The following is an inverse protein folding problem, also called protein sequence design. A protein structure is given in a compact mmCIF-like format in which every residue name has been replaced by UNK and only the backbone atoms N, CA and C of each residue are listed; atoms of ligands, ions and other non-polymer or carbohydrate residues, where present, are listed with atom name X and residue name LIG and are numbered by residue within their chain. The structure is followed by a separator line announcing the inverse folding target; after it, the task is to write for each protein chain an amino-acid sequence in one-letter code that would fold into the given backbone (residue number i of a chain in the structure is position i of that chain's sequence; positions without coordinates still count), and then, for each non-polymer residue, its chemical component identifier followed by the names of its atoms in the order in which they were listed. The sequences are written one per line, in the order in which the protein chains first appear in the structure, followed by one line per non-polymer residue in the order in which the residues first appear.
data_IF_658816451174
#
_entry.id   IF_658816451174
#
_cell.length_a   1.000
_cell.length_b   1.000
_cell.length_c   1.000
_cell.angle_alpha   90.00
_cell.angle_beta   90.00
_cell.angle_gamma   90.00
#
_symmetry.space_group_name_H-M   'P 1'
#
loop_
_entity.id
_entity.type
_entity.pdbx_description
1 polymer ?
#
# COMPACT_ATOMS: atom_id res chain seq x y z
N UNK A 1 19.48 -35.31 -36.41
CA UNK A 1 18.56 -36.12 -36.23
C UNK A 1 18.23 -35.45 -34.61
N UNK A 2 19.06 -35.85 -34.21
CA UNK A 2 18.65 -35.80 -32.15
C UNK A 2 18.31 -34.51 -31.68
N UNK A 3 19.47 -33.06 -32.61
CA UNK A 3 19.08 -31.76 -32.43
C UNK A 3 17.47 -31.31 -32.53
N UNK A 4 16.92 -32.40 -33.97
CA UNK A 4 15.21 -31.94 -34.03
C UNK A 4 14.44 -32.41 -33.33
N UNK A 5 14.76 -33.45 -32.79
CA UNK A 5 13.81 -34.55 -31.31
C UNK A 5 13.98 -33.13 -30.27
N UNK A 6 15.29 -33.08 -30.11
CA UNK A 6 15.55 -32.34 -28.70
C UNK A 6 14.74 -31.03 -28.84
N UNK A 7 14.17 -30.55 -30.32
CA UNK A 7 13.77 -29.17 -30.24
C UNK A 7 12.48 -29.18 -30.48
N UNK A 8 12.08 -30.36 -30.84
CA UNK A 8 10.40 -30.78 -30.58
C UNK A 8 10.01 -30.90 -29.23
N UNK A 9 11.06 -31.59 -28.44
CA UNK A 9 10.51 -31.43 -26.81
C UNK A 9 10.97 -30.34 -26.28
N UNK A 10 12.02 -29.60 -26.23
CA UNK A 10 12.23 -27.93 -25.68
C UNK A 10 10.85 -27.65 -26.07
N UNK A 11 10.34 -27.98 -27.41
CA UNK A 11 9.36 -26.97 -28.31
C UNK A 11 7.69 -26.69 -26.81
N UNK A 12 7.76 -28.00 -26.93
CA UNK A 12 6.26 -28.80 -26.25
C UNK A 12 6.73 -28.09 -24.71
N UNK A 13 7.66 -28.16 -23.93
CA UNK A 13 8.45 -27.73 -22.48
C UNK A 13 8.29 -26.60 -22.72
N UNK A 14 8.84 -25.87 -23.97
CA UNK A 14 8.77 -24.05 -23.78
C UNK A 14 7.73 -23.48 -23.60
N UNK A 15 6.06 -23.82 -24.46
CA UNK A 15 4.85 -23.89 -24.49
C UNK A 15 4.38 -23.91 -23.05
N UNK A 16 4.96 -24.94 -21.84
CA UNK A 16 3.97 -24.82 -21.18
C UNK A 16 4.86 -24.22 -19.72
N UNK A 17 6.32 -23.86 -20.21
CA UNK A 17 6.90 -22.84 -19.62
C UNK A 17 6.20 -21.57 -19.54
N UNK A 18 6.17 -21.24 -20.73
CA UNK A 18 5.41 -19.85 -21.32
C UNK A 18 4.28 -19.43 -20.90
N UNK A 19 3.26 -20.68 -20.85
CA UNK A 19 2.01 -20.89 -19.92
C UNK A 19 2.21 -20.27 -18.62
N UNK A 20 3.18 -21.27 -17.87
CA UNK A 20 3.19 -21.08 -16.58
C UNK A 20 3.80 -19.73 -16.14
N UNK A 21 4.98 -19.30 -17.24
CA UNK A 21 5.91 -17.42 -16.49
C UNK A 21 4.57 -16.91 -16.74
N UNK A 22 3.95 -16.33 -18.10
CA UNK A 22 2.82 -15.93 -18.05
C UNK A 22 1.48 -15.81 -17.21
N UNK A 23 1.04 -16.99 -16.58
CA UNK A 23 0.57 -16.99 -15.69
C UNK A 23 0.75 -16.50 -14.28
N UNK A 24 2.03 -16.91 -13.84
CA UNK A 24 2.61 -16.43 -12.80
C UNK A 24 2.68 -14.29 -12.94
N UNK A 25 3.46 -14.33 -14.02
CA UNK A 25 3.57 -12.93 -14.18
C UNK A 25 1.94 -12.16 -13.79
N UNK A 26 1.24 -12.66 -14.68
CA UNK A 26 -0.13 -12.06 -14.47
C UNK A 26 -0.59 -12.08 -13.19
N UNK A 27 -0.56 -12.71 -12.11
CA UNK A 27 -1.11 -12.47 -10.48
C UNK A 27 -0.11 -11.39 -10.27
N UNK A 28 1.35 -12.01 -10.53
CA UNK A 28 1.91 -10.58 -9.75
C UNK A 28 1.36 -9.34 -10.24
N UNK A 29 0.89 -9.04 -11.58
CA UNK A 29 0.70 -7.72 -11.66
C UNK A 29 -0.35 -7.17 -11.27
N UNK A 30 -1.65 -8.52 -10.96
CA UNK A 30 -3.07 -8.17 -10.42
C UNK A 30 -2.62 -7.29 -8.93
N UNK A 31 -1.39 -8.52 -8.55
CA UNK A 31 -1.16 -7.96 -7.37
C UNK A 31 -0.42 -6.76 -7.04
N UNK A 32 0.72 -6.47 -7.60
CA UNK A 32 1.04 -5.45 -7.96
C UNK A 32 0.09 -4.02 -7.97
N UNK A 33 -1.02 -4.24 -9.09
CA UNK A 33 -1.98 -3.39 -9.32
C UNK A 33 -2.65 -2.74 -7.89
N UNK A 34 -2.74 -3.59 -6.93
CA UNK A 34 -3.84 -3.55 -5.93
C UNK A 34 -2.41 -3.01 -5.09
N UNK A 35 -1.52 -2.91 -4.55
CA UNK A 35 -0.21 -3.14 -3.99
C UNK A 35 -0.03 -1.17 -3.97
N UNK A 36 -0.28 -1.11 -5.28
CA UNK A 36 0.48 0.71 -5.67
C UNK A 36 -0.85 1.41 -5.45
N UNK A 37 -1.96 1.69 -5.25
CA UNK A 37 -2.77 2.37 -4.69
C UNK A 37 -2.80 2.69 -3.10
N UNK A 38 -2.32 1.45 -2.40
CA UNK A 38 -2.60 1.64 -0.90
C UNK A 38 -0.98 2.17 -0.55
N UNK A 39 0.35 1.99 -1.75
CA UNK A 39 1.34 2.78 -1.41
C UNK A 39 1.12 4.21 -1.64
N UNK A 40 -0.18 4.80 -2.63
CA UNK A 40 0.36 6.44 -2.86
C UNK A 40 -0.59 6.65 -1.91
N UNK A 41 -1.53 5.92 -1.20
CA UNK A 41 -2.51 6.51 -0.12
C UNK A 41 -1.43 6.95 1.21
N UNK A 42 -0.56 5.56 1.33
CA UNK A 42 0.19 5.69 2.33
C UNK A 42 0.90 7.42 2.17
N UNK A 43 1.65 7.49 1.24
CA UNK A 43 2.05 8.74 1.23
C UNK A 43 1.09 9.76 1.29
N UNK A 44 -0.13 10.00 1.14
CA UNK A 44 -1.05 11.06 1.19
C UNK A 44 -1.12 11.01 2.19
N UNK A 45 -1.47 10.33 3.12
CA UNK A 45 -1.63 9.91 5.10
C UNK A 45 -0.73 10.81 5.92
N UNK A 46 0.54 10.47 4.73
CA UNK A 46 1.94 10.82 5.38
C UNK A 46 1.79 12.60 5.61
N UNK A 47 1.73 13.12 4.35
CA UNK A 47 0.94 14.44 3.83
C UNK A 47 0.18 14.76 4.87
N UNK A 48 -0.82 14.09 4.78
CA UNK A 48 -1.93 14.70 5.70
C UNK A 48 -1.78 14.76 6.89
N UNK A 49 -0.83 14.09 7.64
CA UNK A 49 -0.51 14.10 9.12
C UNK A 49 0.43 15.27 9.53
N UNK A 50 1.86 15.39 8.28
CA UNK A 50 2.30 16.68 8.50
C UNK A 50 1.77 18.11 8.17
N UNK A 51 0.37 18.18 7.52
CA UNK A 51 -0.21 18.96 7.84
C UNK A 51 -1.04 19.35 8.86
N UNK A 52 -1.38 18.30 9.36
CA UNK A 52 -2.36 17.84 11.03
C UNK A 52 -1.50 18.70 12.05
N UNK A 53 0.20 18.69 11.84
CA UNK A 53 0.73 19.27 12.76
C UNK A 53 0.89 20.70 12.90
N UNK A 54 0.35 21.07 11.90
CA UNK A 54 0.32 22.75 12.43
C UNK A 54 -1.06 23.08 13.11
N UNK A 55 -2.00 22.89 13.84
CA UNK A 55 -2.73 22.38 14.50
C UNK A 55 -2.28 22.71 15.66
N UNK A 56 -3.04 24.00 16.33
CA UNK A 56 -3.25 23.92 17.69
C UNK A 56 -3.57 23.31 18.82
N UNK A 57 -4.42 22.38 18.68
CA UNK A 57 -4.67 21.65 19.64
C UNK A 57 -5.26 20.36 19.07
N UNK A 58 -5.67 19.11 19.95
CA UNK A 58 -5.87 17.96 19.44
C UNK A 58 -7.12 18.01 18.72
N UNK A 59 -8.20 18.49 18.71
CA UNK A 59 -9.30 18.82 17.76
C UNK A 59 -8.79 19.13 16.19
N UNK A 60 -7.94 20.36 16.56
CA UNK A 60 -7.78 21.10 15.26
C UNK A 60 -6.70 20.57 14.30
N UNK A 61 -5.71 19.37 15.17
CA UNK A 61 -4.76 19.08 14.67
C UNK A 61 -5.46 17.39 13.68
N UNK A 62 -6.75 17.17 14.48
CA UNK A 62 -7.81 15.61 13.72
C UNK A 62 -8.59 16.33 12.45
N UNK A 63 -9.23 17.76 12.85
CA UNK A 63 -9.83 18.14 11.97
C UNK A 63 -8.90 18.21 10.36
N UNK A 64 -7.86 18.90 10.73
CA UNK A 64 -6.97 19.14 9.44
C UNK A 64 -6.55 17.77 8.55
N UNK A 65 -6.17 16.77 9.91
CA UNK A 65 -6.08 15.83 9.03
C UNK A 65 -7.19 15.42 8.35
N UNK A 66 -8.63 14.80 8.62
CA UNK A 66 -9.73 14.68 7.94
C UNK A 66 -10.04 15.71 7.01
N UNK A 67 -10.10 16.58 6.66
CA UNK A 67 -9.66 18.26 5.71
C UNK A 67 -8.44 17.28 4.70
N UNK A 68 -7.55 17.14 4.63
CA UNK A 68 -6.88 16.63 4.17
C UNK A 68 -7.18 15.37 3.25
N UNK A 69 -7.36 14.38 4.25
CA UNK A 69 -8.21 13.19 4.08
C UNK A 69 -8.94 13.20 2.77
N UNK A 70 -10.16 13.78 3.50
CA UNK A 70 -11.13 14.27 1.99
C UNK A 70 -10.65 14.36 0.83
N UNK A 71 -9.73 15.69 0.82
CA UNK A 71 -9.28 15.66 -0.61
C UNK A 71 -8.36 14.62 -1.40
N UNK A 72 -7.76 14.38 -0.20
CA UNK A 72 -6.67 13.17 -0.93
C UNK A 72 -7.29 11.73 -0.71
N UNK A 73 -9.05 11.86 -0.51
CA UNK A 73 -9.46 10.49 -0.66
C UNK A 73 -9.11 9.19 -0.25
N UNK A 74 -8.43 9.94 1.48
CA UNK A 74 -8.21 8.23 2.30
C UNK A 74 -8.91 7.96 2.66
N UNK A 75 -9.37 6.63 2.55
CA UNK A 75 -10.11 6.10 3.34
C UNK A 75 -9.78 5.04 4.21
N UNK A 76 -8.44 4.56 4.55
CA UNK A 76 -8.14 3.83 5.56
C UNK A 76 -8.26 4.36 6.87
N UNK A 77 -8.32 5.52 7.05
CA UNK A 77 -7.78 6.04 8.67
C UNK A 77 -8.18 7.19 8.46
N UNK A 78 -8.52 8.08 9.55
CA UNK A 78 -9.63 9.17 9.77
C UNK A 78 -8.93 9.57 10.70
N UNK A 79 -8.67 11.04 11.23
CA UNK A 79 -8.49 11.81 12.24
C UNK A 79 -8.58 11.37 14.05
N UNK A 80 -9.55 10.51 13.72
CA UNK A 80 -10.19 10.20 15.02
C UNK A 80 -8.91 8.47 15.35
N UNK A 81 -7.89 7.45 14.10
CA UNK A 81 -7.64 6.89 14.48
C UNK A 81 -5.90 7.45 14.30
N UNK A 82 -5.29 8.35 14.35
CA UNK A 82 -4.33 8.52 14.68
C UNK A 82 -3.90 9.21 16.11
N UNK A 83 -2.64 8.94 16.09
CA UNK A 83 -1.90 9.31 17.57
C UNK A 83 -1.53 10.94 17.22
N UNK A 84 -1.66 11.79 18.46
CA UNK A 84 -1.01 13.07 18.97
C UNK A 84 -0.36 13.27 20.11
N UNK A 85 0.93 13.57 19.55
CA UNK A 85 1.62 13.70 21.05
C UNK A 85 2.69 15.06 20.69
N UNK A 86 3.03 15.51 21.68
CA UNK A 86 3.62 16.70 21.65
C UNK A 86 4.99 15.58 22.29
N UNK A 87 6.46 16.27 21.60
CA UNK A 87 7.82 16.45 21.51
C UNK A 87 8.31 17.49 21.90
N UNK A 88 8.67 17.87 23.26
CA UNK A 88 9.11 20.00 22.57
C UNK A 88 8.32 20.36 22.82
N UNK A 89 8.23 21.10 21.63
CA UNK A 89 7.44 22.23 21.25
C UNK A 89 6.82 21.80 20.59
N UNK A 90 6.94 20.39 19.14
CA UNK A 90 6.04 20.20 18.26
C UNK A 90 5.08 18.84 18.45
N UNK A 91 4.17 19.59 17.77
CA UNK A 91 3.43 18.39 17.38
C UNK A 91 3.58 17.51 16.91
N UNK A 92 3.63 16.01 17.31
CA UNK A 92 3.89 14.59 16.73
C UNK A 92 2.72 13.91 15.85
N UNK A 93 2.10 13.66 14.77
CA UNK A 93 1.02 12.72 14.06
C UNK A 93 1.60 11.29 14.52
N UNK A 94 1.74 10.54 14.58
CA UNK A 94 1.51 8.99 14.05
C UNK A 94 0.36 8.18 14.19
N UNK A 95 0.55 7.36 13.16
CA UNK A 95 -0.58 6.33 12.42
C UNK A 95 0.09 5.28 12.94
N UNK A 96 -1.38 3.94 12.27
CA UNK A 96 -0.56 2.68 11.99
C UNK A 96 -1.87 2.21 11.16
N UNK A 97 -2.30 1.51 10.62
CA UNK A 97 -3.20 1.27 9.58
C UNK A 97 -3.08 -0.36 8.68
N UNK A 98 -4.03 -1.18 8.47
CA UNK A 98 -3.50 -1.85 7.64
C UNK A 98 -4.61 -2.29 6.58
N UNK A 99 -3.81 -3.02 4.96
CA UNK A 99 -4.64 -2.83 3.83
C UNK A 99 -4.50 -4.71 3.90
N UNK A 100 -6.04 -5.16 3.94
CA UNK A 100 -6.19 -6.54 3.00
C UNK A 100 -6.17 -6.64 1.27
N UNK A 101 -5.54 -7.55 0.96
CA UNK A 101 -5.53 -7.78 -0.75
C UNK A 101 -5.69 -9.24 -0.32
N UNK A 102 -7.08 -9.67 -1.36
CA UNK A 102 -7.12 -10.59 -1.30
C UNK A 102 -6.64 -11.47 -2.40
N UNK A 103 -5.80 -12.34 -2.31
CA UNK A 103 -5.12 -13.25 -3.31
C UNK A 103 -6.57 -14.38 -4.14
N UNK A 104 -6.53 -15.17 -3.67
CA UNK A 104 -7.41 -16.04 -4.04
C UNK A 104 -7.85 -17.10 -2.76
N UNK A 105 -8.85 -17.68 -2.62
CA UNK A 105 -9.79 -18.63 -1.54
C UNK A 105 -9.64 -17.53 -0.52
N UNK A 106 -9.25 -18.34 1.01
CA UNK A 106 -8.90 -17.58 2.07
C UNK A 106 -7.74 -17.01 2.40
N UNK A 107 -7.15 -17.17 1.38
CA UNK A 107 -5.67 -16.31 1.47
C UNK A 107 -5.75 -14.93 1.27
N UNK A 108 -5.08 -13.89 2.04
CA UNK A 108 -5.17 -12.66 1.91
C UNK A 108 -3.48 -12.11 2.52
N UNK A 109 -3.44 -10.92 1.30
CA UNK A 109 -2.03 -10.44 1.52
C UNK A 109 -2.68 -8.90 2.78
N UNK A 110 -1.83 -9.34 3.86
CA UNK A 110 -1.86 -7.91 4.56
C UNK A 110 -0.72 -6.83 4.51
N UNK A 111 -1.21 -5.77 4.22
CA UNK A 111 0.01 -4.67 4.28
C UNK A 111 -0.09 -3.71 5.66
N UNK A 112 0.80 -3.73 6.13
CA UNK A 112 0.43 -3.20 7.70
C UNK A 112 1.61 -1.69 7.37
N UNK A 113 0.84 -0.61 7.71
CA UNK A 113 1.58 0.60 7.12
C UNK A 113 1.85 1.64 8.71
N UNK A 114 2.69 2.17 8.90
CA UNK A 114 2.78 3.00 10.16
C UNK A 114 3.48 3.91 9.84
N UNK A 115 3.65 5.11 10.25
CA UNK A 115 4.52 6.22 9.89
C UNK A 115 3.81 7.15 11.15
N UNK A 116 4.64 8.39 10.92
CA UNK A 116 4.90 9.69 11.55
C UNK A 116 5.11 11.10 11.49
N UNK A 117 4.30 11.98 11.25
CA UNK A 117 4.69 13.25 10.87
C UNK A 117 6.25 13.42 11.10
N UNK A 118 6.76 14.29 10.07
CA UNK A 118 8.67 14.53 10.69
C UNK A 118 8.22 16.24 10.82
N UNK A 119 8.21 16.90 11.74
CA UNK A 119 8.41 18.30 11.98
C UNK A 119 7.27 18.91 11.13
#
# INVERSE_FOLDING_TARGET
MKKLQSRSRQHGLSFLGLLVVGGLLAVIGVIAAQIVPTAIEYQAVLKAASKATQGNSVAEVRNIFDKAAAVDNIKSISGRDIEISKEGDKIVVSFSYQREIHLAGPGYLTLKYNGRSQE
#
